data_IF_386456985121
#
_entry.id   IF_386456985121
#
_cell.length_a   1.000
_cell.length_b   1.000
_cell.length_c   1.000
_cell.angle_alpha   90.00
_cell.angle_beta   90.00
_cell.angle_gamma   90.00
#
_symmetry.space_group_name_H-M   'P 1'
#
loop_
_entity.id
_entity.type
_entity.pdbx_description
1 polymer ?
#
# COMPACT_ATOMS: atom_id res chain seq x y z
N UNK A 1 20.30 -14.61 -24.16
CA UNK A 1 18.77 -14.26 -24.09
C UNK A 1 19.08 -13.12 -24.81
N UNK A 2 20.07 -12.68 -25.19
CA UNK A 2 19.96 -10.86 -25.81
C UNK A 2 20.04 -10.09 -24.96
N UNK A 3 19.61 -9.97 -23.58
CA UNK A 3 19.11 -8.83 -22.72
C UNK A 3 20.36 -9.00 -21.53
N UNK A 4 20.52 -7.29 -22.01
CA UNK A 4 21.52 -6.64 -21.27
C UNK A 4 21.09 -6.09 -20.18
N UNK A 5 21.78 -6.11 -19.18
CA UNK A 5 21.58 -5.89 -17.70
C UNK A 5 22.31 -5.05 -16.52
N UNK A 6 22.47 -3.81 -16.22
CA UNK A 6 23.11 -2.44 -16.05
C UNK A 6 24.30 -2.91 -15.17
N UNK A 7 24.97 -2.23 -15.41
CA UNK A 7 26.09 -2.54 -14.11
C UNK A 7 25.69 -1.99 -13.12
N UNK A 8 25.89 -2.73 -12.67
CA UNK A 8 25.83 -2.88 -10.71
C UNK A 8 24.46 -3.91 -10.20
N UNK A 9 23.92 -4.47 -11.18
CA UNK A 9 23.06 -5.88 -11.17
C UNK A 9 24.05 -6.62 -10.19
N UNK A 10 23.12 -7.47 -9.38
CA UNK A 10 23.86 -8.21 -7.97
C UNK A 10 23.79 -9.90 -8.56
N UNK A 11 24.53 -10.40 -8.58
CA UNK A 11 24.67 -11.69 -9.28
C UNK A 11 24.98 -12.89 -8.04
N UNK A 12 23.84 -13.34 -7.71
CA UNK A 12 23.98 -14.86 -6.86
C UNK A 12 24.62 -15.95 -7.40
N UNK A 13 25.57 -16.22 -7.42
CA UNK A 13 26.12 -17.50 -7.67
C UNK A 13 25.24 -18.70 -6.62
N UNK A 14 24.93 -20.19 -7.36
CA UNK A 14 24.62 -21.22 -6.75
C UNK A 14 25.94 -22.02 -6.84
N UNK A 15 26.55 -21.83 -7.21
CA UNK A 15 28.19 -22.51 -6.87
C UNK A 15 28.91 -22.46 -6.05
N UNK A 16 28.35 -21.89 -4.51
CA UNK A 16 28.73 -21.74 -3.02
C UNK A 16 28.60 -22.73 -2.70
N UNK A 17 29.35 -22.56 -1.26
CA UNK A 17 29.14 -23.41 0.41
C UNK A 17 28.03 -23.32 0.78
N UNK A 18 27.04 -21.91 0.60
CA UNK A 18 25.95 -21.62 1.06
C UNK A 18 24.48 -21.77 0.17
N UNK A 19 24.89 -22.34 -0.82
CA UNK A 19 23.47 -22.35 -2.14
C UNK A 19 21.95 -22.88 -1.72
N UNK A 20 22.15 -23.62 -0.64
CA UNK A 20 20.97 -23.81 0.17
C UNK A 20 20.40 -22.81 0.32
N UNK A 21 20.89 -22.11 1.22
CA UNK A 21 19.93 -20.62 1.87
C UNK A 21 19.51 -19.35 0.50
N UNK A 22 20.81 -19.65 -0.44
CA UNK A 22 20.97 -18.54 -1.18
C UNK A 22 19.47 -19.32 -2.09
N UNK A 23 18.96 -20.57 -2.61
CA UNK A 23 18.38 -21.27 -3.04
C UNK A 23 16.59 -20.60 -2.21
N UNK A 24 16.62 -20.81 -1.12
CA UNK A 24 15.45 -20.60 -0.44
C UNK A 24 15.03 -19.49 -0.02
N UNK A 25 16.18 -18.50 -0.44
CA UNK A 25 15.71 -16.93 -0.20
C UNK A 25 15.27 -16.53 -1.82
N UNK A 26 16.13 -17.23 -2.58
CA UNK A 26 15.63 -17.05 -4.20
C UNK A 26 14.87 -17.96 -4.91
N UNK A 27 14.26 -18.60 -4.26
CA UNK A 27 13.62 -19.40 -5.05
C UNK A 27 12.82 -19.10 -6.02
N UNK A 28 12.22 -19.14 -6.88
CA UNK A 28 11.61 -19.01 -8.01
C UNK A 28 9.80 -20.05 -7.83
N UNK A 29 9.56 -19.86 -6.87
CA UNK A 29 8.00 -20.38 -6.55
C UNK A 29 7.56 -21.65 -7.47
N UNK A 30 6.53 -22.26 -7.12
CA UNK A 30 6.01 -23.06 -7.63
C UNK A 30 4.33 -23.21 -7.42
N UNK A 31 3.53 -23.63 -8.60
CA UNK A 31 2.27 -24.36 -7.96
C UNK A 31 2.08 -25.65 -7.55
N UNK A 32 2.02 -25.97 -5.96
CA UNK A 32 2.08 -27.02 -5.43
C UNK A 32 0.26 -27.29 -4.99
N UNK A 33 0.34 -28.61 -4.95
CA UNK A 33 -1.22 -28.87 -4.83
C UNK A 33 -1.50 -30.34 -4.10
N UNK A 34 -0.15 -30.86 -3.61
CA UNK A 34 0.65 -31.80 -2.74
C UNK A 34 0.46 -31.23 -1.42
N UNK A 35 0.07 -31.47 -0.15
CA UNK A 35 0.71 -31.79 1.29
C UNK A 35 1.51 -31.64 1.55
N UNK A 36 2.23 -33.30 1.20
CA UNK A 36 3.89 -33.44 1.22
C UNK A 36 4.45 -32.08 0.77
N UNK A 37 4.45 -32.55 -0.40
CA UNK A 37 5.13 -31.01 -0.88
C UNK A 37 5.65 -29.72 -0.44
N UNK A 38 4.12 -29.21 0.19
CA UNK A 38 4.08 -28.21 0.88
C UNK A 38 5.12 -27.83 2.20
N UNK A 39 5.43 -29.00 2.84
CA UNK A 39 6.50 -29.40 3.71
C UNK A 39 7.83 -29.80 3.57
N UNK A 40 8.33 -29.90 2.28
CA UNK A 40 9.55 -29.71 1.93
C UNK A 40 9.66 -28.90 0.80
N UNK A 41 9.52 -27.93 0.07
CA UNK A 41 9.50 -27.37 -0.31
C UNK A 41 8.73 -25.65 -0.41
N UNK A 42 9.84 -24.48 -1.05
CA UNK A 42 9.50 -23.44 -0.74
C UNK A 42 8.43 -22.70 -1.64
N UNK A 43 7.32 -22.41 -0.98
CA UNK A 43 6.31 -21.76 -2.19
C UNK A 43 6.04 -20.60 -2.01
N UNK A 44 7.11 -19.78 -1.67
CA UNK A 44 7.15 -18.08 -1.84
C UNK A 44 8.35 -17.64 -2.78
N UNK A 45 7.94 -17.19 -3.88
CA UNK A 45 8.90 -16.13 -4.55
C UNK A 45 9.14 -15.02 -3.66
N UNK A 46 10.61 -14.43 -3.39
CA UNK A 46 10.44 -13.35 -2.63
C UNK A 46 10.60 -12.08 -3.01
N UNK A 47 11.03 -12.25 -4.64
CA UNK A 47 11.25 -11.58 -5.53
C UNK A 47 10.10 -10.37 -6.11
N UNK A 48 9.09 -11.54 -6.32
CA UNK A 48 7.60 -10.87 -6.57
C UNK A 48 6.89 -10.10 -5.42
N UNK A 49 7.31 -10.95 -3.63
CA UNK A 49 6.64 -10.91 -2.86
C UNK A 49 7.28 -9.56 -2.17
N UNK A 50 8.52 -9.21 -2.78
CA UNK A 50 9.24 -8.06 -2.06
C UNK A 50 9.26 -6.92 -2.88
N UNK A 51 8.89 -6.91 -4.14
CA UNK A 51 8.93 -6.23 -5.22
C UNK A 51 10.57 -6.01 -6.19
N UNK A 52 10.98 -6.77 -6.18
CA UNK A 52 12.32 -6.94 -7.19
C UNK A 52 12.58 -7.85 -8.15
N UNK A 53 13.53 -6.83 -8.88
CA UNK A 53 13.43 -8.00 -10.12
C UNK A 53 14.45 -9.19 -10.31
N UNK A 54 14.09 -10.66 -10.22
CA UNK A 54 15.36 -11.36 -10.35
C UNK A 54 14.60 -12.23 -11.88
N UNK A 55 15.99 -12.68 -12.19
CA UNK A 55 16.32 -13.55 -13.64
C UNK A 55 17.09 -14.45 -13.00
N UNK A 56 16.82 -15.87 -13.34
CA UNK A 56 17.27 -17.24 -12.96
C UNK A 56 17.90 -17.68 -14.63
N UNK A 57 19.27 -17.52 -14.41
CA UNK A 57 20.47 -18.24 -15.24
C UNK A 57 20.28 -19.76 -15.20
N UNK A 58 19.81 -20.78 -15.51
CA UNK A 58 19.91 -22.43 -15.39
C UNK A 58 20.76 -22.88 -16.39
N UNK A 59 20.95 -21.81 -16.76
CA UNK A 59 21.89 -22.24 -18.39
C UNK A 59 23.26 -22.76 -17.94
N UNK A 60 23.82 -23.91 -18.25
CA UNK A 60 25.69 -24.17 -17.31
C UNK A 60 26.74 -23.41 -18.51
N UNK A 61 25.83 -23.29 -19.77
CA UNK A 61 27.13 -22.55 -20.88
C UNK A 61 26.97 -20.99 -20.00
N UNK A 62 26.10 -20.42 -19.75
CA UNK A 62 26.25 -19.09 -19.90
C UNK A 62 26.77 -18.76 -18.21
N UNK A 63 27.24 -19.48 -17.42
CA UNK A 63 28.05 -19.35 -16.14
C UNK A 63 29.17 -18.53 -16.41
N UNK A 64 29.83 -19.63 -17.60
CA UNK A 64 31.21 -19.15 -17.83
C UNK A 64 31.43 -16.97 -18.56
N UNK A 65 30.75 -17.29 -19.23
CA UNK A 65 30.12 -15.84 -19.68
C UNK A 65 30.03 -14.80 -18.86
N UNK A 66 28.72 -14.76 -18.00
CA UNK A 66 28.77 -14.17 -16.73
C UNK A 66 29.72 -13.83 -15.83
N UNK A 67 30.34 -15.07 -15.18
CA UNK A 67 31.70 -15.29 -14.14
C UNK A 67 32.82 -13.82 -15.13
N UNK A 68 32.64 -14.43 -16.24
CA UNK A 68 33.49 -13.55 -16.88
C UNK A 68 33.45 -11.80 -17.16
N UNK A 69 32.23 -11.82 -17.13
CA UNK A 69 31.93 -10.41 -16.83
C UNK A 69 31.41 -10.16 -15.80
N UNK A 70 31.66 -10.65 -14.46
CA UNK A 70 31.47 -10.30 -12.98
C UNK A 70 33.06 -9.30 -12.61
N UNK A 71 32.32 -8.47 -12.02
CA UNK A 71 33.50 -7.86 -11.06
C UNK A 71 34.03 -8.62 -9.74
N UNK A 72 34.76 -8.42 -8.40
CA UNK A 72 35.18 -9.34 -7.74
C UNK A 72 34.23 -9.81 -6.92
N UNK A 73 34.29 -10.73 -5.82
CA UNK A 73 32.89 -11.26 -5.39
C UNK A 73 33.74 -10.60 -3.87
N UNK A 74 32.12 -10.11 -3.95
CA UNK A 74 31.81 -9.27 -2.67
C UNK A 74 31.66 -10.12 -1.42
N UNK A 75 32.35 -9.85 -0.32
CA UNK A 75 32.11 -10.37 1.18
C UNK A 75 31.04 -9.86 2.04
N UNK A 76 30.66 -10.08 2.91
CA UNK A 76 29.56 -9.57 3.76
C UNK A 76 30.00 -8.28 3.82
N UNK A 77 30.68 -7.42 4.58
CA UNK A 77 30.80 -6.29 4.64
C UNK A 77 31.19 -5.45 3.23
N UNK A 78 31.94 -5.78 2.38
CA UNK A 78 32.03 -5.39 1.03
C UNK A 78 30.12 -5.18 0.26
N UNK A 79 29.44 -6.19 0.56
CA UNK A 79 28.42 -5.68 -0.13
C UNK A 79 27.39 -5.24 0.58
N UNK A 80 27.35 -4.62 2.69
CA UNK A 80 27.04 -3.78 2.98
C UNK A 80 27.16 -2.74 2.68
N UNK A 81 28.60 -2.54 2.65
CA UNK A 81 29.27 -1.09 1.81
C UNK A 81 28.22 -1.05 0.73
N UNK A 82 28.52 -1.38 -0.23
CA UNK A 82 27.70 -1.41 -1.93
C UNK A 82 26.21 -1.47 -1.68
N UNK A 83 25.71 -1.60 -0.80
CA UNK A 83 24.10 -1.43 -0.39
C UNK A 83 24.05 0.29 0.14
N UNK A 84 25.03 0.34 1.29
CA UNK A 84 25.11 1.92 1.57
C UNK A 84 25.77 2.67 0.33
N UNK A 85 26.29 2.75 -0.57
CA UNK A 85 26.66 3.17 -1.55
C UNK A 85 25.63 3.26 -2.68
N UNK A 86 24.61 2.64 -2.59
CA UNK A 86 23.15 3.36 -3.59
C UNK A 86 22.67 4.47 -3.35
N UNK A 87 22.70 5.00 -4.15
CA UNK A 87 22.12 6.23 -4.03
C UNK A 87 20.50 6.92 -5.44
N UNK A 88 20.06 7.65 -4.62
CA UNK A 88 18.54 8.43 -5.01
C UNK A 88 18.72 8.71 -6.73
N UNK A 89 18.22 8.22 -7.18
CA UNK A 89 18.58 8.34 -8.53
C UNK A 89 17.56 9.94 -9.42
N UNK A 90 18.22 10.32 -9.78
CA UNK A 90 17.04 11.93 -10.47
C UNK A 90 17.29 11.91 -11.96
N UNK A 91 16.17 12.54 -12.73
CA UNK A 91 15.91 12.78 -13.84
C UNK A 91 15.10 13.96 -14.23
N UNK A 92 15.40 14.51 -15.56
CA UNK A 92 14.49 15.86 -15.92
C UNK A 92 15.15 17.03 -15.54
N UNK A 93 14.48 18.34 -15.17
CA UNK A 93 14.59 19.51 -14.28
C UNK A 93 15.20 19.63 -13.58
N UNK A 94 16.40 20.05 -12.70
CA UNK A 94 16.73 20.72 -11.48
C UNK A 94 15.94 21.76 -11.31
N UNK A 95 15.92 22.07 -9.98
CA UNK A 95 14.94 23.21 -9.17
C UNK A 95 14.03 23.74 -9.78
N UNK A 96 13.15 22.69 -9.92
CA UNK A 96 11.86 22.65 -10.88
C UNK A 96 10.99 21.95 -9.49
N UNK A 97 9.95 21.78 -9.64
CA UNK A 97 8.70 20.37 -8.94
C UNK A 97 9.23 18.78 -9.39
N UNK A 98 9.61 18.09 -8.22
CA UNK A 98 9.47 16.76 -8.50
C UNK A 98 8.74 15.65 -8.21
N UNK A 99 8.34 15.32 -9.37
CA UNK A 99 7.94 13.82 -8.85
C UNK A 99 8.28 12.70 -7.92
N UNK A 100 8.22 12.32 -6.88
CA UNK A 100 8.74 11.75 -5.90
C UNK A 100 8.28 10.48 -6.39
N UNK A 101 8.63 9.60 -7.09
CA UNK A 101 8.18 8.12 -7.39
C UNK A 101 7.60 6.97 -6.36
N UNK A 102 6.49 6.53 -5.98
CA UNK A 102 5.71 6.22 -5.28
C UNK A 102 6.27 4.33 -5.32
N UNK A 103 7.55 4.05 -5.52
CA UNK A 103 8.19 2.64 -6.24
C UNK A 103 8.38 1.97 -5.26
N UNK A 104 8.37 2.38 -3.86
CA UNK A 104 8.73 1.46 -2.59
C UNK A 104 8.54 2.06 -0.85
N UNK A 105 8.85 1.14 0.17
CA UNK A 105 8.79 1.36 1.33
C UNK A 105 9.57 2.66 1.33
N UNK A 106 10.84 2.99 0.90
CA UNK A 106 11.63 4.14 1.30
C UNK A 106 10.90 5.37 0.73
N UNK A 107 10.15 5.30 -0.27
CA UNK A 107 9.00 6.70 -1.19
C UNK A 107 8.24 7.09 0.20
N UNK A 108 7.66 5.99 0.72
CA UNK A 108 6.31 6.46 1.62
C UNK A 108 7.13 6.46 3.11
N UNK A 109 8.32 6.42 2.97
CA UNK A 109 8.94 6.57 4.43
C UNK A 109 9.81 8.27 3.90
N UNK A 110 10.51 8.23 3.14
CA UNK A 110 10.24 9.74 2.75
C UNK A 110 9.17 10.90 2.61
N UNK A 111 8.05 10.56 2.19
CA UNK A 111 7.28 11.41 2.38
C UNK A 111 6.63 11.66 3.37
N UNK A 112 6.49 10.49 4.74
CA UNK A 112 6.23 10.76 6.26
C UNK A 112 7.18 11.48 6.89
N UNK A 113 8.68 11.38 6.20
CA UNK A 113 9.35 12.54 7.29
C UNK A 113 8.92 13.94 6.78
N UNK A 114 8.91 13.93 5.05
CA UNK A 114 8.39 15.00 5.06
C UNK A 114 7.15 15.93 5.25
N UNK A 115 6.38 15.00 5.47
CA UNK A 115 4.95 15.70 6.46
C UNK A 115 5.22 15.77 8.04
N UNK A 116 6.13 15.46 8.51
CA UNK A 116 6.66 15.07 9.50
C UNK A 116 7.42 16.39 10.19
N UNK A 117 8.12 16.61 9.03
CA UNK A 117 8.94 18.12 9.01
C UNK A 117 8.35 19.52 8.60
N UNK A 118 6.98 19.35 8.44
CA UNK A 118 6.41 20.38 8.26
C UNK A 118 6.59 20.80 6.63
N UNK A 119 6.93 20.09 5.54
CA UNK A 119 7.09 20.14 4.31
C UNK A 119 5.72 19.94 3.47
N UNK A 120 5.62 20.67 2.63
CA UNK A 120 4.45 20.43 1.47
C UNK A 120 4.54 19.54 0.70
N UNK A 121 3.74 17.98 0.29
CA UNK A 121 3.98 17.43 -0.34
C UNK A 121 2.48 16.78 -0.32
N UNK A 122 2.56 16.50 -1.63
CA UNK A 122 0.73 16.32 -2.19
C UNK A 122 1.13 15.34 -2.96
N UNK A 123 -0.32 14.19 -3.04
CA UNK A 123 -0.53 13.08 -3.92
C UNK A 123 -1.12 14.14 -5.27
N UNK A 124 -0.46 13.10 -6.11
CA UNK A 124 -0.44 13.69 -7.96
C UNK A 124 -1.56 12.23 -8.08
N UNK A 125 -2.70 12.74 -8.53
CA UNK A 125 -4.56 12.35 -8.58
C UNK A 125 -4.63 11.97 -10.26
N UNK A 126 -3.60 11.81 -11.11
CA UNK A 126 -3.94 11.49 -12.39
C UNK A 126 -3.15 11.68 -13.55
N UNK A 127 -3.17 11.55 -13.93
CA UNK A 127 -2.14 11.01 -15.62
C UNK A 127 -0.69 10.12 -15.06
N UNK A 128 0.46 10.07 -15.72
CA UNK A 128 1.05 8.89 -16.08
C UNK A 128 2.23 8.97 -14.58
N UNK A 129 1.82 9.76 -13.58
CA UNK A 129 2.67 9.52 -12.38
C UNK A 129 1.67 9.66 -11.38
N UNK A 130 -0.08 9.00 -11.57
CA UNK A 130 -0.42 9.42 -10.55
C UNK A 130 -0.26 7.79 -9.52
N UNK A 131 -0.65 8.37 -8.06
CA UNK A 131 -0.05 7.80 -6.99
C UNK A 131 1.23 8.24 -6.49
N UNK A 132 1.80 8.84 -7.26
CA UNK A 132 3.53 9.26 -6.88
C UNK A 132 3.53 10.66 -6.32
N UNK A 133 4.07 11.36 -5.60
CA UNK A 133 4.24 12.75 -4.53
C UNK A 133 4.61 13.36 -5.98
N UNK A 134 4.43 14.94 -5.32
CA UNK A 134 5.00 15.83 -5.58
C UNK A 134 5.35 17.10 -4.93
N UNK A 135 6.61 17.17 -4.69
CA UNK A 135 7.90 18.17 -3.72
C UNK A 135 8.24 19.15 -4.01
N UNK A 136 9.01 20.04 -3.63
CA UNK A 136 9.70 20.74 -3.86
C UNK A 136 11.51 20.11 -4.35
N UNK A 137 12.08 20.55 -5.11
CA UNK A 137 13.56 20.00 -5.50
C UNK A 137 14.16 20.14 -3.93
N UNK A 138 14.18 20.92 -3.31
CA UNK A 138 15.09 21.37 -2.27
C UNK A 138 14.69 20.20 -1.15
N UNK A 139 13.52 19.75 -0.73
CA UNK A 139 12.85 18.74 -0.54
C UNK A 139 12.97 17.57 -0.68
N UNK A 140 12.99 17.46 -1.51
CA UNK A 140 13.49 16.01 -2.64
C UNK A 140 14.77 15.67 -1.97
N UNK A 141 15.81 16.55 -2.25
CA UNK A 141 17.56 16.71 -1.62
C UNK A 141 17.06 16.47 -0.15
N UNK A 142 16.43 16.75 0.42
CA UNK A 142 16.77 17.03 1.65
C UNK A 142 16.67 15.55 2.37
N UNK A 143 15.96 14.40 1.55
CA UNK A 143 15.15 12.75 1.88
C UNK A 143 16.45 12.06 0.86
N UNK A 144 16.74 12.61 0.00
CA UNK A 144 17.23 11.32 -1.29
C UNK A 144 18.30 10.88 -0.63
N UNK A 145 19.41 11.26 0.67
CA UNK A 145 20.78 11.14 1.09
C UNK A 145 20.06 9.80 1.85
N UNK A 146 19.03 9.94 2.68
CA UNK A 146 18.69 8.85 4.07
C UNK A 146 17.68 8.02 3.23
N UNK A 147 17.04 7.97 1.69
CA UNK A 147 16.50 6.94 1.68
C UNK A 147 17.00 6.90 -0.04
N UNK A 148 16.22 5.46 -0.64
CA UNK A 148 16.73 4.99 -1.98
C UNK A 148 15.35 5.32 -2.72
N UNK A 149 15.80 6.97 -3.23
CA UNK A 149 14.12 7.16 -4.23
C UNK A 149 14.62 7.56 -5.92
N UNK A 150 13.46 7.41 -6.37
CA UNK A 150 13.35 7.84 -7.79
C UNK A 150 12.98 8.81 -8.10
N UNK A 151 13.38 10.65 -8.71
CA UNK A 151 12.83 11.52 -8.52
C UNK A 151 12.98 11.91 -9.92
N UNK A 152 11.70 12.74 -10.67
CA UNK A 152 11.72 13.05 -11.94
C UNK A 152 11.29 15.17 -12.19
N UNK A 153 12.25 15.38 -12.31
CA UNK A 153 12.25 17.24 -12.27
C UNK A 153 11.18 16.91 -13.36
N UNK A 154 10.41 18.09 -13.06
CA UNK A 154 9.04 18.37 -14.06
C UNK A 154 8.87 19.90 -14.44
N UNK A 155 8.31 20.50 -15.40
CA UNK A 155 8.64 21.63 -15.36
C UNK A 155 7.15 22.73 -15.30
N UNK A 156 5.86 21.36 -15.98
CA UNK A 156 4.40 21.83 -15.85
C UNK A 156 3.99 20.70 -14.73
N UNK A 157 3.46 20.94 -13.44
CA UNK A 157 2.91 20.34 -12.12
C UNK A 157 1.72 19.41 -12.50
N UNK A 158 2.00 18.19 -12.82
CA UNK A 158 0.54 17.26 -12.49
C UNK A 158 -0.16 17.73 -11.91
N UNK A 159 -1.83 17.94 -11.76
CA UNK A 159 -2.89 17.63 -10.96
C UNK A 159 -2.52 16.72 -9.55
N UNK A 160 -2.45 17.59 -8.01
CA UNK A 160 -2.37 16.78 -7.24
C UNK A 160 -2.78 17.73 -6.53
N UNK A 161 -3.31 16.91 -4.99
CA UNK A 161 -3.70 17.20 -3.79
C UNK A 161 -2.86 17.35 -3.07
N UNK A 162 -2.80 18.19 -2.02
CA UNK A 162 -1.75 18.46 -0.99
C UNK A 162 -2.21 17.26 0.41
N UNK A 163 -1.31 16.48 0.76
CA UNK A 163 -1.71 15.71 2.08
C UNK A 163 -1.35 16.92 2.86
N UNK A 164 -2.57 16.96 4.17
CA UNK A 164 -2.66 17.76 4.95
C UNK A 164 -1.98 17.67 6.32
N UNK A 165 -1.47 16.88 6.62
CA UNK A 165 -0.63 16.17 7.61
C UNK A 165 0.26 14.66 7.44
N UNK A 166 1.15 14.52 8.20
CA UNK A 166 1.20 12.86 8.47
C UNK A 166 0.33 11.96 9.22
N UNK A 167 -0.06 10.96 8.66
CA UNK A 167 -0.97 10.23 9.73
C UNK A 167 -0.41 10.08 10.59
N UNK A 168 -1.22 9.64 11.79
CA UNK A 168 -1.18 8.84 12.89
C UNK A 168 -2.30 7.79 13.04
N UNK A 169 -1.81 6.89 13.34
CA UNK A 169 -1.81 5.47 13.05
C UNK A 169 -2.25 4.64 14.32
N UNK A 170 -3.72 4.34 14.47
CA UNK A 170 -3.72 3.60 15.97
C UNK A 170 -3.68 1.94 15.45
N UNK A 171 -2.38 1.34 16.37
CA UNK A 171 -2.55 -0.29 16.42
C UNK A 171 -2.61 -0.67 17.66
N UNK A 172 -4.03 -1.05 17.39
CA UNK A 172 -4.50 -1.96 19.40
C UNK A 172 -3.69 -2.85 19.70
N UNK A 173 -3.09 -3.88 18.97
CA UNK A 173 -2.39 -4.88 19.41
C UNK A 173 -1.20 -4.96 19.72
N UNK A 174 -0.63 -4.97 20.97
CA UNK A 174 0.34 -4.70 21.53
C UNK A 174 1.32 -5.88 21.47
N UNK A 175 2.68 -5.94 21.36
CA UNK A 175 3.73 -7.21 21.31
C UNK A 175 3.29 -7.72 23.08
N UNK A 176 2.29 -8.80 22.61
CA UNK A 176 3.54 -9.61 23.81
C UNK A 176 3.58 -10.88 24.20
N UNK A 177 4.51 -10.77 24.98
CA UNK A 177 5.04 -12.29 25.53
C UNK A 177 4.19 -13.32 25.59
N UNK A 178 4.26 -14.10 24.61
CA UNK A 178 3.73 -15.74 24.77
C UNK A 178 4.78 -16.86 25.19
N UNK A 179 4.25 -17.47 25.94
CA UNK A 179 5.24 -18.27 26.56
C UNK A 179 6.68 -18.44 26.56
N UNK A 180 7.05 -16.92 26.88
CA UNK A 180 8.25 -17.08 26.67
C UNK A 180 9.27 -16.61 25.31
N UNK A 181 8.66 -16.51 24.35
CA UNK A 181 8.68 -16.24 22.69
C UNK A 181 7.89 -14.55 22.40
N UNK A 182 8.51 -13.67 22.09
CA UNK A 182 7.97 -12.44 21.38
C UNK A 182 6.73 -12.85 20.16
N UNK A 183 6.04 -12.53 20.31
CA UNK A 183 4.85 -12.37 19.40
C UNK A 183 5.07 -10.89 18.87
N UNK A 184 6.09 -11.01 17.48
CA UNK A 184 6.04 -9.54 16.87
C UNK A 184 4.55 -9.29 16.34
N UNK A 185 4.41 -8.22 16.21
CA UNK A 185 3.18 -7.21 15.92
C UNK A 185 3.69 -6.88 14.58
N UNK A 186 2.96 -7.28 13.21
CA UNK A 186 3.90 -7.30 11.70
C UNK A 186 3.27 -5.84 11.14
N UNK A 187 2.37 -5.43 11.96
CA UNK A 187 1.70 -4.49 11.61
C UNK A 187 2.34 -3.00 12.39
N UNK A 188 2.88 -3.34 13.13
CA UNK A 188 3.57 -2.42 13.52
C UNK A 188 4.91 -2.08 13.03
N UNK A 189 5.49 -3.41 12.77
CA UNK A 189 6.85 -3.03 12.04
C UNK A 189 6.53 -2.57 10.64
N UNK A 190 5.56 -3.06 10.22
CA UNK A 190 5.48 -2.40 8.22
C UNK A 190 5.63 -0.85 8.93
N UNK A 191 4.51 -0.28 9.87
CA UNK A 191 3.96 0.99 10.17
C UNK A 191 5.39 1.58 10.41
N UNK A 192 6.39 1.20 11.13
CA UNK A 192 7.80 1.63 11.18
C UNK A 192 8.51 1.21 10.03
N UNK A 193 8.90 0.87 9.25
CA UNK A 193 8.92 0.70 7.77
C UNK A 193 8.51 1.61 7.03
N UNK A 194 7.50 2.10 7.04
CA UNK A 194 6.85 3.09 6.49
C UNK A 194 6.94 4.59 6.76
N UNK A 195 7.24 4.58 7.73
CA UNK A 195 7.40 5.62 8.88
C UNK A 195 6.41 6.61 9.06
N UNK A 196 5.64 5.81 9.30
CA UNK A 196 4.13 5.72 10.40
C UNK A 196 4.41 5.92 11.52
N UNK A 197 3.77 7.44 12.19
CA UNK A 197 3.36 7.72 13.69
C UNK A 197 2.23 6.78 14.09
N UNK A 198 3.18 5.93 15.24
CA UNK A 198 2.02 4.83 15.73
C UNK A 198 1.50 5.32 17.16
N UNK A 199 0.07 5.40 17.48
CA UNK A 199 -0.32 5.51 18.83
C UNK A 199 -0.71 4.66 19.77
N UNK A 200 -1.06 4.46 20.68
CA UNK A 200 -1.95 3.58 21.67
C UNK A 200 -2.87 3.87 22.07
N UNK A 201 -3.36 4.68 21.69
CA UNK A 201 -4.49 5.92 21.79
C UNK A 201 -5.66 5.80 20.80
N UNK A 202 -6.56 5.65 20.59
CA UNK A 202 -7.40 5.57 19.30
C UNK A 202 -8.20 7.36 19.27
N UNK A 203 -8.21 7.95 20.26
CA UNK A 203 -8.47 9.23 20.16
C UNK A 203 -7.46 10.27 19.46
N UNK A 204 -6.65 10.02 19.57
CA UNK A 204 -5.76 10.79 19.05
C UNK A 204 -4.94 9.83 17.77
N UNK A 205 -5.52 9.05 16.65
CA UNK A 205 -5.46 8.53 15.94
C UNK A 205 -6.17 9.31 14.57
N UNK A 206 -5.40 9.28 13.49
CA UNK A 206 -6.42 9.79 12.27
C UNK A 206 -6.93 8.63 11.84
N UNK A 207 -6.64 7.69 11.79
CA UNK A 207 -6.82 6.24 10.90
C UNK A 207 -6.65 4.91 11.97
N UNK A 208 -7.14 3.95 11.36
CA UNK A 208 -6.83 2.49 12.59
C UNK A 208 -6.43 1.57 11.38
N UNK A 209 -5.45 1.07 11.79
CA UNK A 209 -5.00 -0.44 10.83
C UNK A 209 -4.69 -1.46 11.45
N UNK A 210 -5.06 -2.73 10.99
CA UNK A 210 -4.68 -4.10 11.45
C UNK A 210 -5.03 -5.21 10.85
N UNK A 211 -4.82 -6.22 11.10
CA UNK A 211 -4.85 -7.50 11.14
C UNK A 211 -5.78 -8.19 12.07
N UNK A 212 -5.74 -7.70 13.24
CA UNK A 212 -6.47 -8.37 14.30
C UNK A 212 -8.21 -8.17 14.23
N UNK A 213 -8.66 -8.58 15.07
CA UNK A 213 -9.94 -7.98 15.13
C UNK A 213 -10.34 -6.87 16.23
N UNK A 214 -10.83 -5.97 15.54
CA UNK A 214 -11.46 -4.51 16.19
C UNK A 214 -11.41 -4.66 17.76
N UNK A 215 -11.09 -4.39 18.97
CA UNK A 215 -11.52 -3.96 20.24
C UNK A 215 -12.50 -2.98 20.48
N UNK A 216 -13.10 -3.00 21.38
CA UNK A 216 -14.45 -2.34 21.70
C UNK A 216 -14.05 -0.76 21.36
N UNK A 217 -12.56 -0.34 22.05
CA UNK A 217 -12.66 1.02 21.71
C UNK A 217 -12.13 1.63 19.97
N UNK A 218 -11.49 0.35 18.85
CA UNK A 218 -11.46 0.82 17.98
C UNK A 218 -12.71 0.56 16.86
N UNK A 219 -13.45 -0.58 17.60
CA UNK A 219 -15.03 -0.81 16.90
C UNK A 219 -15.84 0.53 17.13
N UNK A 220 -15.66 0.94 18.66
CA UNK A 220 -16.37 2.59 18.30
C UNK A 220 -16.39 3.54 17.71
N UNK A 221 -14.60 3.46 17.37
CA UNK A 221 -14.26 4.70 16.90
C UNK A 221 -14.36 4.39 14.86
N UNK A 222 -14.45 3.26 14.56
CA UNK A 222 -14.86 2.83 13.38
C UNK A 222 -15.88 3.48 12.85
N UNK A 223 -17.16 2.71 13.77
CA UNK A 223 -18.75 2.99 14.24
C UNK A 223 -19.44 4.94 14.04
N UNK A 224 -18.16 5.56 14.43
CA UNK A 224 -17.96 6.95 14.91
C UNK A 224 -17.44 7.80 13.46
N UNK A 225 -17.23 6.77 12.18
CA UNK A 225 -16.53 7.43 11.12
C UNK A 225 -14.79 7.33 11.07
N UNK A 226 -14.01 7.25 12.08
CA UNK A 226 -12.63 6.64 11.93
C UNK A 226 -12.46 5.71 11.07
N UNK A 227 -11.69 6.53 9.81
CA UNK A 227 -11.05 5.85 8.94
C UNK A 227 -10.38 3.88 9.47
N UNK A 228 -10.56 2.88 8.69
CA UNK A 228 -10.27 2.19 8.71
C UNK A 228 -9.54 1.07 7.66
N UNK A 229 -8.67 0.61 7.39
CA UNK A 229 -8.05 -0.40 7.16
C UNK A 229 -7.34 -1.20 7.42
N UNK A 230 -8.31 -2.67 7.63
CA UNK A 230 -9.04 -4.18 7.75
C UNK A 230 -7.99 -4.84 6.85
N UNK A 231 -7.23 -6.11 6.69
CA UNK A 231 -7.06 -6.81 5.99
C UNK A 231 -6.47 -8.69 6.80
N UNK A 232 -7.11 -9.36 6.40
CA UNK A 232 -7.30 -10.73 6.59
C UNK A 232 -8.03 -11.53 7.96
N UNK A 233 -8.11 -12.54 7.86
CA UNK A 233 -9.41 -13.45 8.49
C UNK A 233 -9.96 -12.77 10.03
N UNK A 234 -9.16 -12.46 10.69
CA UNK A 234 -9.50 -11.63 11.94
C UNK A 234 -10.10 -10.56 11.72
N UNK A 235 -9.47 -9.42 11.19
CA UNK A 235 -9.45 -8.17 11.09
C UNK A 235 -11.11 -8.23 9.76
N UNK A 236 -11.30 -9.25 9.51
CA UNK A 236 -12.62 -9.46 8.82
C UNK A 236 -13.95 -9.95 9.68
N UNK A 237 -13.34 -10.98 11.16
CA UNK A 237 -14.42 -11.13 11.89
C UNK A 237 -14.76 -10.49 12.37
N UNK A 238 -14.50 -8.55 12.75
CA UNK A 238 -14.79 -7.54 13.46
C UNK A 238 -15.71 -6.82 11.91
N UNK A 239 -15.23 -6.75 10.74
CA UNK A 239 -15.41 -6.12 10.19
C UNK A 239 -17.24 -6.21 9.46
N UNK A 240 -17.30 -7.29 9.69
CA UNK A 240 -18.47 -7.97 9.13
C UNK A 240 -19.82 -7.67 10.31
N UNK A 241 -19.22 -7.46 11.44
CA UNK A 241 -20.21 -6.68 12.56
C UNK A 241 -20.89 -5.21 12.20
N UNK A 242 -19.59 -4.45 11.38
CA UNK A 242 -19.68 -3.43 10.80
C UNK A 242 -21.34 -2.93 9.97
N UNK A 243 -21.64 -3.91 9.28
CA UNK A 243 -22.29 -3.94 8.18
C UNK A 243 -23.88 -4.97 8.36
N UNK A 244 -25.12 -4.57 7.91
CA UNK A 244 -26.29 -5.68 8.36
C UNK A 244 -25.74 -7.15 7.75
N UNK A 245 -26.45 -7.59 8.21
CA UNK A 245 -26.49 -9.21 8.31
C UNK A 245 -26.43 -9.55 6.57
N UNK A 246 -25.20 -10.41 6.64
CA UNK A 246 -24.74 -11.02 4.92
C UNK A 246 -24.81 -10.00 3.91
N UNK A 247 -24.29 -8.50 4.40
CA UNK A 247 -24.18 -7.59 3.43
C UNK A 247 -22.51 -7.83 3.48
N UNK A 248 -21.75 -7.86 4.02
CA UNK A 248 -20.02 -8.49 3.97
C UNK A 248 -20.33 -10.29 4.42
N UNK A 249 -19.28 -10.61 3.36
CA UNK A 249 -19.25 -12.15 3.62
C UNK A 249 -17.73 -12.14 3.34
N UNK A 250 -17.05 -12.63 4.09
CA UNK A 250 -15.91 -13.19 3.39
C UNK A 250 -15.66 -15.25 3.36
N UNK A 251 -15.26 -15.46 2.79
CA UNK A 251 -14.96 -17.05 2.60
C UNK A 251 -13.57 -17.46 2.19
N UNK A 252 -13.18 -18.68 2.33
CA UNK A 252 -11.82 -19.26 2.31
C UNK A 252 -12.14 -20.17 1.21
N UNK A 253 -10.91 -20.38 0.15
CA UNK A 253 -10.92 -21.84 -0.42
C UNK A 253 -10.53 -22.45 0.29
N UNK A 254 -11.65 -23.80 0.56
CA UNK A 254 -11.41 -24.59 1.25
C UNK A 254 -10.11 -26.08 1.16
N UNK A 255 -9.73 -26.08 2.42
CA UNK A 255 -9.92 -26.27 3.91
C UNK A 255 -8.62 -25.55 4.31
N UNK A 256 -7.68 -25.64 3.35
CA UNK A 256 -6.03 -24.79 3.91
C UNK A 256 -5.32 -24.60 3.14
N UNK A 257 -5.93 -23.83 2.01
CA UNK A 257 -5.14 -23.03 1.00
C UNK A 257 -4.27 -21.92 1.91
N UNK A 258 -2.70 -21.99 1.62
CA UNK A 258 -2.38 -21.10 2.41
C UNK A 258 -1.45 -19.83 1.89
N UNK A 259 -0.85 -20.07 0.74
CA UNK A 259 0.01 -18.95 0.07
C UNK A 259 -0.61 -19.35 -0.89
N UNK A 260 -0.83 -18.03 -1.98
CA UNK A 260 -0.66 -18.05 -3.63
C UNK A 260 -0.52 -16.90 -4.11
N UNK A 261 0.22 -16.79 -4.79
CA UNK A 261 0.48 -15.45 -6.18
C UNK A 261 -0.36 -15.72 -6.71
N UNK A 262 -1.02 -14.51 -7.05
CA UNK A 262 -1.79 -14.79 -8.33
C UNK A 262 -2.19 -13.26 -9.64
N UNK A 263 -2.42 -13.66 -10.28
CA UNK A 263 -2.98 -12.32 -11.26
C UNK A 263 -3.86 -11.60 -11.04
N UNK A 264 -4.44 -9.98 -11.02
CA UNK A 264 -5.25 -9.36 -10.58
C UNK A 264 -5.18 -8.02 -11.55
N UNK A 265 -6.83 -8.08 -11.13
CA UNK A 265 -7.06 -6.35 -11.95
C UNK A 265 -7.56 -5.49 -10.80
N UNK A 266 -7.37 -4.50 -11.52
CA UNK A 266 -8.27 -3.21 -10.11
C UNK A 266 -9.42 -2.70 -11.31
N UNK A 267 -10.82 -3.03 -11.04
CA UNK A 267 -12.23 -2.68 -11.64
C UNK A 267 -12.21 -0.97 -11.56
N UNK A 268 -11.89 -0.67 -10.08
CA UNK A 268 -12.10 0.72 -9.64
C UNK A 268 -10.79 1.79 -9.77
N UNK A 269 -10.99 2.90 -10.56
CA UNK A 269 -9.93 3.87 -10.55
C UNK A 269 -9.94 4.51 -8.84
N UNK A 270 -8.49 4.29 -8.48
CA UNK A 270 -8.68 4.47 -7.06
C UNK A 270 -7.34 5.06 -6.78
N UNK A 271 -6.92 5.56 -6.47
CA UNK A 271 -5.48 6.37 -5.42
C UNK A 271 -4.77 5.34 -4.82
N UNK A 272 -5.79 4.58 -4.16
CA UNK A 272 -5.30 3.28 -3.26
C UNK A 272 -4.17 2.05 -4.18
N UNK A 273 -4.84 2.00 -5.31
CA UNK A 273 -3.83 1.42 -6.60
C UNK A 273 -3.31 1.67 -7.14
N UNK A 274 -3.64 3.16 -7.62
CA UNK A 274 -2.72 3.84 -8.55
C UNK A 274 -1.27 3.68 -8.62
N UNK A 275 -0.19 3.18 -7.90
CA UNK A 275 0.82 2.80 -7.56
C UNK A 275 0.83 1.78 -8.40
N UNK A 276 0.22 0.83 -8.50
CA UNK A 276 0.59 -1.00 -8.88
C UNK A 276 -0.11 -0.32 -10.44
N UNK A 277 -1.11 0.38 -10.76
CA UNK A 277 -1.60 0.62 -11.95
C UNK A 277 -0.32 1.15 -12.91
N UNK A 278 0.39 2.11 -11.88
CA UNK A 278 1.28 2.98 -13.09
C UNK A 278 2.51 1.86 -13.00
N UNK A 279 2.79 1.08 -12.31
CA UNK A 279 4.36 0.25 -12.24
C UNK A 279 3.61 -0.79 -13.44
N UNK A 280 2.53 -0.79 -13.50
CA UNK A 280 2.02 -2.12 -14.64
C UNK A 280 2.06 -3.57 -13.82
N UNK A 281 2.22 -3.61 -12.22
CA UNK A 281 2.24 -5.15 -11.62
C UNK A 281 0.55 -5.10 -11.02
N UNK A 282 0.37 -6.23 -11.48
CA UNK A 282 -0.68 -6.93 -11.53
C UNK A 282 -0.70 -8.37 -10.48
N UNK A 283 0.24 -8.75 -9.83
CA UNK A 283 0.06 -9.68 -8.64
C UNK A 283 -0.30 -9.03 -7.41
N UNK A 284 -0.65 -10.34 -6.72
CA UNK A 284 -0.85 -10.22 -5.29
C UNK A 284 -0.92 -11.19 -4.82
N UNK A 285 -0.02 -11.37 -3.64
CA UNK A 285 0.19 -12.39 -2.59
C UNK A 285 -0.88 -12.50 -1.36
N UNK A 286 -1.80 -13.66 -1.63
CA UNK A 286 -3.01 -13.60 -0.82
C UNK A 286 -2.42 -15.03 -0.20
N UNK A 287 -2.07 -14.64 1.34
CA UNK A 287 -2.23 -15.60 2.58
C UNK A 287 -3.01 -16.15 3.38
N UNK A 288 -4.17 -16.98 3.11
CA UNK A 288 -5.00 -17.67 4.10
C UNK A 288 -5.89 -17.61 2.71
N UNK A 289 -6.19 -17.70 1.19
CA UNK A 289 -6.75 -17.97 0.35
C UNK A 289 -8.33 -17.35 0.49
N UNK A 290 -8.32 -15.99 0.65
CA UNK A 290 -9.75 -14.96 1.38
C UNK A 290 -10.49 -14.85 0.41
N UNK A 291 -11.38 -14.33 -0.04
CA UNK A 291 -12.11 -13.96 -0.91
C UNK A 291 -13.43 -13.17 -0.28
N UNK A 292 -14.11 -12.13 -1.22
CA UNK A 292 -15.51 -11.83 -0.61
C UNK A 292 -16.34 -12.24 -1.27
N UNK A 293 -17.55 -13.14 -0.78
CA UNK A 293 -18.43 -13.75 -1.32
C UNK A 293 -19.45 -12.75 -1.32
N UNK A 294 -19.71 -11.96 -0.52
CA UNK A 294 -21.17 -10.77 -0.86
C UNK A 294 -20.06 -9.51 -0.63
N UNK A 295 -20.36 -8.36 -1.19
CA UNK A 295 -20.07 -6.65 -0.33
C UNK A 295 -21.05 -6.18 -0.11
N UNK A 296 -21.50 -4.83 0.38
CA UNK A 296 -21.80 -3.93 0.72
C UNK A 296 -22.47 -3.38 -0.74
N UNK A 297 -23.66 -2.98 -0.47
CA UNK A 297 -23.93 -2.09 -1.86
C UNK A 297 -23.53 -0.67 -2.03
N UNK A 298 -23.19 -0.45 -2.88
CA UNK A 298 -21.78 1.30 -2.76
C UNK A 298 -20.84 0.58 -2.55
N UNK A 299 -19.87 -0.63 -2.66
CA UNK A 299 -18.76 -1.12 -2.16
C UNK A 299 -18.07 -0.66 -3.45
N UNK A 300 -16.54 -0.15 -3.58
CA UNK A 300 -15.93 0.29 -4.83
C UNK A 300 -15.10 -1.29 -4.64
N UNK A 301 -15.03 -2.37 -6.02
CA UNK A 301 -13.99 -3.20 -5.72
C UNK A 301 -12.81 -2.41 -6.13
N UNK A 302 -11.50 -2.36 -5.17
CA UNK A 302 -10.17 -2.16 -5.78
C UNK A 302 -9.39 -2.89 -6.32
N UNK A 303 -9.19 -4.42 -6.06
CA UNK A 303 -8.94 -5.48 -6.25
C UNK A 303 -9.03 -6.72 -6.37
N UNK A 304 -9.56 -7.10 -8.17
CA UNK A 304 -10.12 -8.46 -7.97
C UNK A 304 -8.86 -9.65 -8.73
N UNK A 305 -9.42 -10.68 -8.64
CA UNK A 305 -8.49 -11.89 -9.20
C UNK A 305 -9.04 -12.07 -10.66
N UNK A 306 -7.79 -12.10 -11.61
CA UNK A 306 -7.87 -12.16 -12.94
C UNK A 306 -8.49 -13.57 -13.27
N UNK A 307 -9.35 -13.89 -13.37
CA UNK A 307 -9.77 -15.68 -13.66
C UNK A 307 -9.61 -15.37 -15.37
N UNK A 308 -8.81 -15.08 -15.86
CA UNK A 308 -8.32 -15.28 -17.53
C UNK A 308 -7.33 -15.74 -17.45
N UNK A 309 -6.02 -16.16 -16.20
CA UNK A 309 -5.15 -16.39 -16.11
C UNK A 309 -4.88 -17.31 -15.05
N UNK A 310 -3.91 -18.38 -14.80
CA UNK A 310 -3.96 -19.17 -14.24
C UNK A 310 -2.91 -19.06 -12.74
N UNK A 311 -3.03 -19.55 -11.76
CA UNK A 311 -2.53 -19.55 -10.19
C UNK A 311 -1.06 -19.25 -10.76
N UNK A 312 -0.13 -18.45 -10.45
CA UNK A 312 1.43 -17.94 -10.76
C UNK A 312 2.01 -19.23 -9.70
N UNK A 313 1.93 -19.06 -8.45
CA UNK A 313 2.57 -19.90 -7.58
C UNK A 313 1.67 -19.83 -6.62
N UNK A 314 2.23 -20.89 -5.89
CA UNK A 314 2.07 -21.08 -4.11
C UNK A 314 1.04 -22.58 -4.14
N UNK A 315 0.11 -22.70 -2.83
CA UNK A 315 -0.56 -23.44 -2.48
C UNK A 315 -1.96 -23.34 -2.51
N UNK A 316 -2.47 -24.24 -3.45
CA UNK A 316 -3.65 -24.38 -3.33
C UNK A 316 -4.48 -26.06 -3.71
N UNK A 317 -5.31 -26.58 -2.65
CA UNK A 317 -5.34 -27.65 -3.20
C UNK A 317 -6.87 -27.98 -3.99
N UNK A 318 -5.71 -28.45 -5.67
CA UNK A 318 -6.54 -29.08 -6.48
C UNK A 318 -8.08 -29.76 -6.24
N UNK A 319 -7.94 -30.11 -5.11
CA UNK A 319 -9.47 -31.06 -5.25
C UNK A 319 -10.23 -30.46 -3.93
N UNK A 320 -10.28 -29.44 -4.00
CA UNK A 320 -11.37 -28.42 -3.70
C UNK A 320 -12.62 -27.80 -4.36
N UNK A 321 -13.83 -27.96 -3.79
CA UNK A 321 -14.63 -27.71 -4.67
C UNK A 321 -14.79 -26.14 -4.88
N UNK A 322 -13.91 -25.35 -4.24
CA UNK A 322 -14.05 -23.46 -4.23
C UNK A 322 -13.02 -23.46 -5.03
N UNK A 323 -11.90 -24.38 -5.69
CA UNK A 323 -10.38 -23.71 -6.25
C UNK A 323 -10.87 -22.86 -7.21
N UNK A 324 -12.02 -22.98 -8.16
CA UNK A 324 -12.46 -21.94 -9.31
C UNK A 324 -13.07 -20.99 -9.00
N UNK A 325 -13.48 -20.68 -8.02
CA UNK A 325 -14.26 -19.97 -7.28
C UNK A 325 -13.19 -18.48 -6.54
N UNK A 326 -12.11 -19.29 -6.24
CA UNK A 326 -10.49 -18.30 -5.79
C UNK A 326 -9.70 -17.31 -6.97
N UNK A 327 -9.94 -17.88 -8.32
CA UNK A 327 -9.64 -17.87 -9.35
C UNK A 327 -10.32 -17.31 -10.50
N UNK A 328 -11.59 -16.94 -10.34
CA UNK A 328 -13.18 -16.83 -11.08
C UNK A 328 -13.10 -15.47 -10.63
N UNK A 329 -12.63 -14.48 -10.89
CA UNK A 329 -12.86 -12.96 -10.45
C UNK A 329 -13.41 -12.90 -9.46
N UNK A 330 -12.56 -13.46 -7.91
CA UNK A 330 -12.77 -13.23 -6.79
C UNK A 330 -12.65 -12.03 -6.39
N UNK A 331 -13.63 -11.29 -5.55
CA UNK A 331 -12.92 -10.11 -4.95
C UNK A 331 -11.99 -10.27 -3.75
N UNK A 332 -11.08 -8.91 -3.95
CA UNK A 332 -9.55 -9.37 -2.72
C UNK A 332 -9.94 -8.30 -1.90
N UNK A 333 -9.92 -6.79 -2.58
CA UNK A 333 -10.42 -5.67 -1.61
C UNK A 333 -11.28 -4.70 -2.04
N UNK A 334 -11.81 -4.43 -1.13
CA UNK A 334 -12.89 -3.03 -1.01
C UNK A 334 -12.95 -1.85 -0.51
N UNK A 335 -13.06 -0.96 -0.83
CA UNK A 335 -13.07 0.33 -0.21
C UNK A 335 -14.72 1.17 -0.15
N UNK A 336 -15.56 1.12 1.05
CA UNK A 336 -16.44 1.68 1.60
C UNK A 336 -16.81 2.93 2.49
N UNK A 337 -17.65 3.41 1.60
CA UNK A 337 -18.36 5.12 2.32
C UNK A 337 -19.45 5.38 2.55
N UNK A 338 -20.43 5.07 3.99
CA UNK A 338 -21.47 4.88 3.69
C UNK A 338 -22.07 4.72 5.37
N UNK A 339 -23.36 4.32 5.46
CA UNK A 339 -24.17 3.85 6.04
C UNK A 339 -23.60 2.53 6.61
N UNK A 340 -23.09 2.45 8.07
CA UNK A 340 -23.26 0.89 8.15
C UNK A 340 -24.15 0.27 9.08
N UNK A 341 -24.35 -0.87 10.11
CA UNK A 341 -25.31 -1.51 10.46
C UNK A 341 -25.44 -0.11 12.06
N UNK A 342 -26.51 -0.32 12.50
CA UNK A 342 -26.75 0.62 13.79
C UNK A 342 -26.45 2.09 13.40
N UNK A 343 -26.67 2.63 12.50
CA UNK A 343 -26.45 4.12 11.68
C UNK A 343 -25.42 4.55 12.04
N UNK A 344 -24.17 3.34 12.20
CA UNK A 344 -22.85 4.00 12.17
C UNK A 344 -22.23 4.62 10.65
N UNK A 345 -20.99 5.40 10.75
CA UNK A 345 -20.66 6.24 9.69
C UNK A 345 -19.15 5.51 9.41
N UNK A 346 -19.17 4.88 7.95
CA UNK A 346 -18.27 4.01 8.50
C UNK A 346 -17.47 4.82 6.68
N UNK A 347 -16.19 4.42 6.87
CA UNK A 347 -14.85 4.75 5.79
C UNK A 347 -13.90 3.83 6.21
N UNK A 348 -14.35 2.17 5.17
CA UNK A 348 -13.19 1.77 5.04
C UNK A 348 -12.69 0.79 4.02
N UNK A 349 -11.73 0.46 4.04
CA UNK A 349 -10.65 -0.07 3.30
C UNK A 349 -10.37 -1.66 3.63
N UNK A 350 -10.67 -2.30 3.17
CA UNK A 350 -10.95 -3.74 3.49
C UNK A 350 -10.38 -4.87 2.31
N UNK A 351 -9.34 -5.20 3.07
CA UNK A 351 -8.69 -6.67 2.26
C UNK A 351 -9.00 -8.33 2.55
N UNK A 352 -9.48 -8.81 1.86
CA UNK A 352 -9.72 -9.99 2.09
C UNK A 352 -8.81 -10.98 2.90
N UNK A 353 -7.04 -10.74 2.37
CA UNK A 353 -6.21 -11.39 2.93
C UNK A 353 -4.83 -10.31 3.38
N UNK A 354 -4.16 -11.16 4.73
CA UNK A 354 -3.32 -9.60 5.29
C UNK A 354 -2.36 -9.79 4.34
N UNK A 355 -1.67 -7.95 4.91
CA UNK A 355 -1.05 -7.09 4.01
C UNK A 355 0.68 -7.20 4.32
N UNK A 356 0.70 -7.86 5.69
CA UNK A 356 2.25 -8.08 6.32
C UNK A 356 2.69 -9.08 7.39
N UNK A 357 1.96 -10.50 6.50
CA UNK A 357 2.51 -11.50 7.05
C UNK A 357 3.76 -11.61 7.06
N UNK A 358 4.41 -11.79 8.51
CA UNK A 358 5.88 -12.49 8.84
C UNK A 358 6.48 -11.17 8.41
N UNK A 359 6.21 -10.08 7.86
CA UNK A 359 6.77 -8.76 7.11
C UNK A 359 7.66 -8.98 5.65
N UNK A 360 6.99 -10.21 4.98
CA UNK A 360 7.27 -10.87 3.95
C UNK A 360 6.97 -9.71 2.75
N UNK A 361 5.39 -9.53 2.36
CA UNK A 361 4.81 -9.16 2.13
C UNK A 361 5.02 -7.32 1.69
N UNK A 362 5.94 -7.27 1.22
CA UNK A 362 7.05 -5.83 1.52
C UNK A 362 5.82 -5.16 -0.04
N UNK A 363 5.71 -5.68 -1.34
CA UNK A 363 5.13 -5.28 -2.43
C UNK A 363 4.34 -4.34 -2.02
N UNK A 364 2.89 -5.12 -1.32
CA UNK A 364 1.68 -4.82 -0.55
C UNK A 364 1.40 -3.52 0.14
N UNK A 365 2.50 -3.12 0.95
CA UNK A 365 2.56 -2.61 2.22
C UNK A 365 2.31 -0.62 1.15
N UNK A 366 2.21 -0.49 -0.44
CA UNK A 366 1.95 0.45 -0.90
C UNK A 366 0.08 0.43 -0.99
N UNK A 367 -0.48 -0.63 -0.98
CA UNK A 367 -2.15 -0.45 -0.71
C UNK A 367 -2.32 0.09 0.87
N UNK A 368 -1.45 -0.09 2.19
CA UNK A 368 -1.83 0.21 3.09
C UNK A 368 -1.79 1.97 3.19
N UNK A 369 -0.01 2.18 2.65
CA UNK A 369 0.13 3.65 3.02
C UNK A 369 -0.70 4.44 1.65
N UNK A 370 -1.28 4.09 0.67
CA UNK A 370 -2.21 5.22 -0.40
C UNK A 370 -3.33 5.10 0.23
N UNK A 371 -3.64 4.13 0.77
CA UNK A 371 -5.02 3.95 1.99
C UNK A 371 -5.22 5.15 2.98
N UNK A 372 -3.83 4.99 3.44
CA UNK A 372 -3.90 5.90 4.49
C UNK A 372 -3.81 7.58 4.47
N UNK A 373 -3.62 7.67 3.24
CA UNK A 373 -3.01 9.24 2.80
C UNK A 373 -4.66 9.73 2.33
N UNK A 374 -4.94 8.68 1.51
CA UNK A 374 -6.45 8.60 1.62
C UNK A 374 -7.32 9.19 2.23
N UNK A 375 -7.04 8.47 3.63
CA UNK A 375 -7.81 8.83 4.26
C UNK A 375 -7.89 9.93 4.71
N UNK A 376 -6.10 10.79 5.29
CA UNK A 376 -6.43 11.97 5.34
C UNK A 376 -6.63 13.19 4.55
N UNK A 377 -6.53 12.78 3.24
CA UNK A 377 -7.05 13.54 2.14
C UNK A 377 -8.50 13.91 2.51
N UNK A 378 -9.24 13.33 2.89
CA UNK A 378 -10.62 13.45 2.88
C UNK A 378 -10.83 14.34 4.10
N UNK A 379 -9.85 14.40 5.07
CA UNK A 379 -10.16 14.98 6.98
C UNK A 379 -9.67 16.67 6.03
N UNK A 380 -10.93 17.18 6.43
CA UNK A 380 -10.86 18.66 6.29
C UNK A 380 -10.41 19.85 7.49
N UNK A 381 -10.73 19.28 8.33
CA UNK A 381 -10.59 19.60 9.91
C UNK A 381 -11.75 20.47 10.19
N UNK A 382 -12.81 20.27 9.31
CA UNK A 382 -13.68 21.37 9.40
C UNK A 382 -14.93 20.31 10.11
N UNK A 383 -15.80 20.84 11.44
CA UNK A 383 -16.27 19.46 12.35
C UNK A 383 -17.52 19.70 11.45
N UNK A 384 -18.38 20.52 10.75
CA UNK A 384 -19.62 19.98 9.46
C UNK A 384 -19.55 19.45 8.43
N UNK A 385 -17.96 18.97 7.69
CA UNK A 385 -18.23 17.83 6.94
C UNK A 385 -17.38 16.73 6.99
N UNK A 386 -18.19 15.71 6.98
CA UNK A 386 -18.26 14.57 7.11
C UNK A 386 -16.98 13.59 6.58
N UNK A 387 -15.87 13.02 6.58
CA UNK A 387 -14.79 12.63 5.73
C UNK A 387 -15.71 11.68 5.09
N UNK A 388 -16.61 11.30 4.95
CA UNK A 388 -17.16 10.37 4.04
C UNK A 388 -18.08 11.01 3.62
N UNK A 389 -18.58 12.58 3.40
CA UNK A 389 -19.33 13.41 2.30
C UNK A 389 -18.67 13.16 1.00
N UNK A 390 -19.59 13.06 0.14
CA UNK A 390 -19.41 12.59 -1.26
C UNK A 390 -18.50 14.58 -1.72
N UNK A 391 -18.61 15.50 -1.02
CA UNK A 391 -17.76 16.88 -1.50
C UNK A 391 -16.90 16.82 -0.66
N UNK A 392 -16.47 15.87 0.48
CA UNK A 392 -15.27 16.13 1.56
C UNK A 392 -13.94 16.44 0.64
N UNK A 393 -13.61 15.52 -0.43
CA UNK A 393 -12.70 15.73 -1.31
C UNK A 393 -12.61 17.17 -1.63
N UNK A 394 -13.41 17.57 -2.33
CA UNK A 394 -13.80 18.90 -2.69
C UNK A 394 -13.25 20.08 -1.98
N UNK A 395 -13.55 20.09 -0.70
CA UNK A 395 -13.92 20.87 0.70
C UNK A 395 -12.10 20.56 0.60
N UNK A 396 -11.71 19.56 0.94
CA UNK A 396 -9.84 19.46 1.43
C UNK A 396 -9.20 20.20 0.31
N UNK A 397 -9.52 20.12 -0.60
CA UNK A 397 -8.56 20.44 -2.32
C UNK A 397 -8.93 21.94 -1.91
N UNK A 398 -10.40 22.64 -2.19
CA UNK A 398 -9.87 24.25 -2.13
C UNK A 398 -9.97 24.66 -0.79
N UNK A 399 -9.61 24.37 0.37
CA UNK A 399 -8.91 24.59 1.27
C UNK A 399 -7.58 24.60 1.80
N UNK A 400 -6.97 23.29 1.12
CA UNK A 400 -5.74 23.27 1.27
C UNK A 400 -5.00 24.17 -0.11
N UNK A 401 -5.53 24.60 -1.02
CA UNK A 401 -5.24 26.32 -1.96
C UNK A 401 -5.41 26.59 -1.43
N UNK A 402 -6.13 27.19 -0.60
CA UNK A 402 -6.21 28.78 0.19
C UNK A 402 -7.52 29.50 -1.04
N UNK A 403 -8.38 28.39 -1.30
CA UNK A 403 -9.27 28.92 -2.66
C UNK A 403 -10.82 29.50 -1.67
N UNK A 404 -10.96 28.81 -0.67
CA UNK A 404 -11.60 28.81 0.21
C UNK A 404 -11.80 28.34 1.64
N UNK A 405 -12.25 29.32 2.54
CA UNK A 405 -12.31 28.96 3.82
C UNK A 405 -13.64 28.47 3.98
N UNK A 406 -13.16 28.18 5.65
CA UNK A 406 -14.54 27.69 6.54
C UNK A 406 -15.13 29.12 6.67
N UNK A 407 -16.58 28.91 7.03
CA UNK A 407 -17.10 30.17 7.60
C UNK A 407 -16.56 30.37 9.50
N UNK A 408 -16.05 29.57 9.92
CA UNK A 408 -15.05 29.42 11.25
C UNK A 408 -14.10 28.97 10.59
N UNK A 409 -13.14 28.82 11.91
CA UNK A 409 -11.92 28.18 11.73
C UNK A 409 -12.24 26.27 11.91
N UNK A 410 -13.49 26.27 12.27
CA UNK A 410 -14.52 25.14 13.15
C UNK A 410 -15.09 24.47 11.97
N UNK A 411 -15.94 25.11 10.98
CA UNK A 411 -17.09 25.16 10.09
C UNK A 411 -17.03 25.36 8.99
N UNK A 412 -17.03 24.62 8.41
CA UNK A 412 -16.54 25.08 6.40
C UNK A 412 -18.34 25.70 5.88
N UNK A 413 -19.27 25.63 6.63
CA UNK A 413 -20.73 25.68 6.33
C UNK A 413 -21.05 25.06 4.90
N UNK A 414 -21.19 23.52 4.68
CA UNK A 414 -21.32 23.36 3.24
C UNK A 414 -22.70 23.61 2.91
N UNK A 415 -23.36 23.92 3.77
CA UNK A 415 -24.94 24.11 3.52
C UNK A 415 -25.36 25.59 3.17
N UNK A 416 -24.14 26.05 4.07
CA UNK A 416 -24.49 27.92 3.82
C UNK A 416 -24.80 28.47 2.42
N UNK A 417 -25.58 29.53 2.39
CA UNK A 417 -26.35 30.29 1.12
C UNK A 417 -24.72 30.69 0.55
N UNK A 418 -23.76 30.59 -0.79
CA UNK A 418 -22.58 31.23 -1.32
C UNK A 418 -23.17 32.87 -1.87
N UNK A 419 -22.89 33.88 -1.13
CA UNK A 419 -22.82 35.01 -1.91
C UNK A 419 -22.76 35.53 -2.94
N UNK A 420 -22.68 36.82 -3.93
CA UNK A 420 -22.23 36.88 -4.56
C UNK A 420 -20.50 37.26 -4.53
N UNK A 421 -20.66 38.17 -3.39
CA UNK A 421 -18.68 38.56 -2.32
C UNK A 421 -18.25 37.03 -2.58
N UNK A 422 -18.61 36.14 -1.42
CA UNK A 422 -17.99 34.76 -1.72
C UNK A 422 -17.61 34.18 -3.21
N UNK A 423 -18.18 34.49 -3.87
CA UNK A 423 -17.87 33.71 -5.29
C UNK A 423 -16.65 34.30 -6.09
N UNK A 424 -17.10 36.12 -6.15
CA UNK A 424 -16.00 36.65 -6.68
C UNK A 424 -14.56 36.65 -5.51
N UNK A 425 -14.43 36.61 -4.70
CA UNK A 425 -13.37 36.01 -3.63
C UNK A 425 -12.61 35.03 -4.43
N UNK A 426 -13.60 33.70 -4.26
CA UNK A 426 -12.48 32.64 -5.01
C UNK A 426 -12.10 33.08 -6.44
N UNK A 427 -12.90 33.42 -7.07
CA UNK A 427 -12.59 33.33 -8.17
C UNK A 427 -11.11 34.45 -8.69
N UNK A 428 -11.20 35.44 -7.77
CA UNK A 428 -10.08 36.51 -7.66
C UNK A 428 -8.80 35.52 -6.83
N UNK A 429 -8.85 35.00 -6.21
CA UNK A 429 -8.08 34.08 -5.26
C UNK A 429 -7.55 32.78 -6.46
N UNK A 430 -8.20 31.96 -7.03
CA UNK A 430 -7.72 31.25 -8.59
C UNK A 430 -7.25 32.18 -10.03
N UNK A 431 -7.66 33.35 -9.29
CA UNK A 431 -6.49 34.04 -10.74
C UNK A 431 -5.04 34.64 -9.81
N UNK A 432 -4.89 34.14 -8.83
CA UNK A 432 -3.26 34.24 -8.61
C UNK A 432 -3.58 35.87 -7.27
N UNK A 433 -4.87 36.49 -7.08
CA UNK A 433 -4.75 37.79 -6.40
C UNK A 433 -4.07 38.57 -7.14
N UNK A 434 -4.15 38.64 -8.30
CA UNK A 434 -3.68 39.84 -8.78
C UNK A 434 -3.64 41.16 -8.55
#
# INVERSE_FOLDING_TARGET
NGVEYPAGTLIVSMYQAKRSVANGVLYDGTVITGWPVLYSEGITAFDKVRGFDMVVCAEPAAYKTISAACGDVLDYEETLDYVASLTSSFSGVKDAQVVLMNASEDSTAAVNALLKAGKSVSLITEGQYEGSFLVSYADWQSVAGDYLLSGVGVTDAPAALAIPKAPVVYIFVKTTLVSGSYEYNYDRQAMRTLGFTVTDDASQADLIIGAAALDEQALAAVKSGTPYIGYGSKAMKSAVSLFDEGALVRETVSPNAMDALAYVTYPTDSLITASYVAEGDDLLYGYGAGYFAAIPAGAQVLVQLDGSKELLEGFLPADGEHFDDFLDDSIQAISYQGAGADNAQLDVVLFANTLTNKTNQRDEYNFISNAAWAAVLNDTGYSDVAPNAWYAADVAAVTGQGLMNGVTSKAFGPNVTTTRGMLVTVLHRMAGEP
#
